data_IF_375579697854
#
_entry.id   IF_375579697854
#
_cell.length_a   1.000
_cell.length_b   1.000
_cell.length_c   1.000
_cell.angle_alpha   90.00
_cell.angle_beta   90.00
_cell.angle_gamma   90.00
#
_symmetry.space_group_name_H-M   'P 1'
#
loop_
_entity.id
_entity.type
_entity.pdbx_description
1 polymer ?
#
# COMPACT_ATOMS: atom_id res chain seq x y z
N UNK A 1 -11.37 8.57 -35.46
CA UNK A 1 -11.87 7.07 -34.79
C UNK A 1 -11.91 6.40 -33.61
N UNK A 2 -13.44 6.55 -33.47
CA UNK A 2 -13.68 6.25 -32.41
C UNK A 2 -13.79 4.50 -32.28
N UNK A 3 -12.72 3.58 -31.95
CA UNK A 3 -12.50 1.73 -31.77
C UNK A 3 -13.50 2.00 -30.50
N UNK A 4 -14.63 1.99 -30.65
CA UNK A 4 -15.22 1.81 -29.29
C UNK A 4 -14.84 -0.15 -29.29
N UNK A 5 -13.86 -0.02 -27.48
CA UNK A 5 -13.37 -1.02 -26.91
C UNK A 5 -14.55 -1.77 -26.29
N UNK A 6 -14.82 -3.07 -26.93
CA UNK A 6 -15.74 -3.67 -26.32
C UNK A 6 -14.94 -4.18 -24.64
N UNK A 7 -15.38 -3.68 -23.88
CA UNK A 7 -15.19 -4.05 -22.65
C UNK A 7 -16.01 -5.43 -22.08
N UNK A 8 -15.39 -6.54 -21.94
CA UNK A 8 -15.81 -8.07 -21.74
C UNK A 8 -16.92 -7.45 -20.86
N UNK A 9 -18.32 -7.62 -20.73
CA UNK A 9 -19.47 -8.04 -19.82
C UNK A 9 -18.56 -7.87 -18.30
N UNK A 10 -18.14 -9.31 -18.17
CA UNK A 10 -17.65 -9.95 -17.05
C UNK A 10 -16.11 -9.13 -16.30
N UNK A 11 -15.47 -8.18 -17.08
CA UNK A 11 -14.45 -7.88 -16.65
C UNK A 11 -14.98 -6.57 -15.46
N UNK A 12 -15.85 -5.85 -15.60
CA UNK A 12 -16.23 -5.31 -14.30
C UNK A 12 -16.54 -6.06 -13.05
N UNK A 13 -17.06 -7.13 -12.81
CA UNK A 13 -17.61 -8.02 -11.62
C UNK A 13 -16.29 -8.68 -11.25
N UNK A 14 -15.65 -9.10 -12.20
CA UNK A 14 -14.06 -9.62 -12.01
C UNK A 14 -13.20 -8.57 -11.31
N UNK A 15 -13.28 -7.65 -11.90
CA UNK A 15 -11.84 -6.44 -11.17
C UNK A 15 -12.79 -6.31 -9.58
N UNK A 16 -13.95 -6.15 -9.66
CA UNK A 16 -14.45 -5.35 -8.82
C UNK A 16 -14.45 -6.46 -7.00
N UNK A 17 -14.14 -8.10 -7.67
CA UNK A 17 -14.42 -8.85 -6.55
C UNK A 17 -12.82 -9.25 -6.36
N UNK A 18 -11.99 -8.77 -7.06
CA UNK A 18 -10.35 -8.14 -6.71
C UNK A 18 -9.98 -7.13 -5.72
N UNK A 19 -10.48 -6.13 -5.89
CA UNK A 19 -10.72 -5.36 -5.00
C UNK A 19 -11.15 -5.37 -3.96
N UNK A 20 -12.66 -6.27 -3.62
CA UNK A 20 -12.77 -6.56 -2.47
C UNK A 20 -11.94 -7.01 -1.48
N UNK A 21 -10.93 -8.09 -2.31
CA UNK A 21 -10.79 -9.10 -2.00
C UNK A 21 -8.99 -8.45 -0.95
N UNK A 22 -8.82 -7.21 -2.47
CA UNK A 22 -7.69 -6.79 -1.15
C UNK A 22 -8.03 -5.91 -0.12
N UNK A 23 -8.91 -4.91 -0.08
CA UNK A 23 -9.84 -4.57 0.73
C UNK A 23 -10.04 -4.77 2.28
N UNK A 24 -10.20 -6.22 1.98
CA UNK A 24 -10.45 -7.06 2.97
C UNK A 24 -8.57 -7.28 3.80
N UNK A 25 -7.81 -7.89 2.94
CA UNK A 25 -6.47 -7.66 3.53
C UNK A 25 -6.13 -6.90 3.90
N UNK A 26 -6.39 -5.03 3.50
CA UNK A 26 -5.91 -3.89 4.06
C UNK A 26 -6.52 -3.76 5.23
N UNK A 27 -8.28 -4.47 5.43
CA UNK A 27 -8.52 -4.20 7.01
C UNK A 27 -7.92 -4.58 7.60
N UNK A 28 -7.71 -6.24 7.67
CA UNK A 28 -7.40 -7.90 8.56
C UNK A 28 -5.60 -6.70 8.74
N UNK A 29 -4.82 -6.60 8.18
CA UNK A 29 -3.88 -5.33 8.22
C UNK A 29 -3.80 -4.55 9.12
N UNK A 30 -4.66 -3.53 9.41
CA UNK A 30 -5.18 -2.54 9.86
C UNK A 30 -5.63 -3.12 11.38
N UNK A 31 -6.26 -3.97 11.58
CA UNK A 31 -7.31 -4.26 12.11
C UNK A 31 -6.09 -5.52 13.63
N UNK A 32 -5.01 -5.54 13.41
CA UNK A 32 -4.59 -6.68 14.25
C UNK A 32 -3.99 -5.81 15.76
N UNK A 33 -4.35 -4.28 15.88
CA UNK A 33 -4.06 -3.55 17.15
C UNK A 33 -2.70 -3.73 17.33
N UNK A 34 -1.47 -4.32 16.43
CA UNK A 34 -0.13 -4.48 17.09
C UNK A 34 0.16 -2.78 16.32
N UNK A 35 1.37 -2.98 17.00
CA UNK A 35 2.32 -1.86 16.62
C UNK A 35 2.26 -1.75 14.82
N UNK A 36 2.30 -0.40 14.44
CA UNK A 36 2.99 -0.33 12.39
C UNK A 36 4.65 -0.79 12.79
N UNK A 37 4.74 -2.29 12.06
CA UNK A 37 5.73 -2.83 12.16
C UNK A 37 6.45 -2.91 10.14
N UNK A 38 7.38 -2.79 9.89
CA UNK A 38 8.28 -2.20 8.25
C UNK A 38 7.30 -3.42 7.39
N UNK A 39 7.22 -4.88 7.70
CA UNK A 39 6.56 -6.15 6.83
C UNK A 39 4.87 -5.53 6.97
N UNK A 40 4.53 -5.08 7.91
CA UNK A 40 2.65 -4.61 8.24
C UNK A 40 3.11 -3.03 6.68
N UNK A 41 3.98 -2.41 7.02
CA UNK A 41 3.87 -0.95 6.25
C UNK A 41 3.62 -1.35 4.59
N UNK A 42 5.23 -2.42 4.45
CA UNK A 42 5.31 -2.54 3.27
C UNK A 42 3.73 -3.72 2.11
N UNK A 43 3.65 -4.46 3.43
CA UNK A 43 2.23 -5.36 2.90
C UNK A 43 1.00 -3.84 2.56
N UNK A 44 1.06 -3.31 3.35
CA UNK A 44 -0.52 -2.39 3.27
C UNK A 44 0.10 -1.57 1.38
N UNK A 45 1.03 -0.79 1.50
CA UNK A 45 1.49 -0.69 0.47
C UNK A 45 1.92 -1.12 -0.83
N UNK A 46 1.83 -2.56 -0.67
CA UNK A 46 1.48 -3.54 -1.96
C UNK A 46 0.31 -3.72 -2.43
N UNK A 47 -0.74 -4.03 -1.33
CA UNK A 47 -2.12 -3.74 -1.47
C UNK A 47 -2.59 -2.87 -2.26
N UNK A 48 -2.38 -1.71 -1.74
CA UNK A 48 -2.60 -0.46 -2.76
C UNK A 48 -1.82 -0.19 -3.92
N UNK A 49 -0.83 -0.84 -4.34
CA UNK A 49 -0.58 -0.31 -5.38
C UNK A 49 -1.49 -1.59 -6.24
N UNK A 50 -1.56 -2.65 -5.86
CA UNK A 50 -2.55 -3.53 -6.61
C UNK A 50 -3.50 -3.20 -6.92
N UNK A 51 -4.34 -2.00 -5.82
CA UNK A 51 -6.09 -1.33 -5.96
C UNK A 51 -5.17 -0.56 -6.97
N UNK A 52 -4.65 0.22 -7.05
CA UNK A 52 -4.44 1.33 -8.39
C UNK A 52 -4.33 0.39 -9.84
N UNK A 53 -3.72 -0.33 -9.70
CA UNK A 53 -3.42 -1.32 -11.02
C UNK A 53 -5.01 -1.90 -11.54
N UNK A 54 -5.78 -2.61 -10.45
CA UNK A 54 -7.26 -3.05 -10.70
C UNK A 54 -7.96 -1.91 -11.12
N UNK A 55 -7.87 -0.43 -10.46
CA UNK A 55 -8.77 0.53 -11.01
C UNK A 55 -7.91 0.59 -12.15
N UNK A 56 -6.67 1.09 -12.59
CA UNK A 56 -6.27 1.74 -14.02
C UNK A 56 -7.05 0.51 -14.92
N UNK A 57 -7.33 -0.34 -14.75
CA UNK A 57 -7.80 -1.61 -15.54
C UNK A 57 -9.08 -0.98 -15.81
N UNK A 58 -10.11 -0.91 -15.06
CA UNK A 58 -11.50 -0.46 -14.83
C UNK A 58 -11.28 0.73 -15.84
N UNK A 59 -10.47 1.85 -15.68
CA UNK A 59 -10.41 3.40 -15.90
C UNK A 59 -10.49 2.78 -17.79
N UNK A 60 -9.47 1.99 -17.95
CA UNK A 60 -9.36 1.97 -19.06
C UNK A 60 -10.10 1.52 -20.34
N UNK A 61 -11.46 0.90 -19.25
CA UNK A 61 -12.65 0.44 -19.81
C UNK A 61 -13.72 0.55 -19.42
N UNK A 62 -13.75 1.71 -18.91
CA UNK A 62 -15.38 2.41 -18.24
C UNK A 62 -15.57 3.76 -18.47
N UNK A 63 -14.32 4.26 -18.75
CA UNK A 63 -13.90 5.72 -18.74
C UNK A 63 -14.95 6.70 -17.56
N UNK A 64 -14.79 6.29 -16.23
CA UNK A 64 -15.90 6.29 -15.01
C UNK A 64 -14.95 7.55 -14.57
N UNK A 65 -15.23 8.87 -14.42
CA UNK A 65 -14.36 9.57 -12.98
C UNK A 65 -14.43 9.02 -11.16
N UNK A 66 -15.17 8.29 -11.31
CA UNK A 66 -14.66 7.14 -9.77
C UNK A 66 -13.95 6.74 -9.47
N UNK A 67 -13.87 6.10 -10.71
CA UNK A 67 -12.61 4.67 -10.89
C UNK A 67 -11.23 5.21 -10.70
N UNK A 68 -10.98 6.79 -11.60
CA UNK A 68 -9.69 7.75 -11.59
C UNK A 68 -9.47 8.42 -9.93
N UNK A 69 -11.11 8.61 -9.35
CA UNK A 69 -10.34 8.96 -7.93
C UNK A 69 -10.52 8.11 -7.24
N UNK A 70 -10.56 6.60 -7.12
CA UNK A 70 -10.36 5.49 -6.42
C UNK A 70 -8.78 5.13 -6.55
N UNK A 71 -8.30 5.20 -7.71
CA UNK A 71 -6.59 5.11 -8.49
C UNK A 71 -6.14 6.24 -7.77
N UNK A 72 -6.53 7.15 -7.41
CA UNK A 72 -5.22 7.98 -6.83
C UNK A 72 -5.37 8.08 -5.39
N UNK A 73 -6.17 7.47 -4.84
CA UNK A 73 -6.58 7.69 -3.26
C UNK A 73 -5.92 6.25 -2.81
N UNK A 74 -5.73 4.94 -3.68
CA UNK A 74 -4.83 3.93 -3.16
C UNK A 74 -3.27 4.27 -3.59
N UNK A 75 -2.82 5.19 -4.81
CA UNK A 75 -1.57 5.19 -5.27
C UNK A 75 -0.93 6.76 -4.08
N UNK A 76 -2.30 7.54 -3.22
CA UNK A 76 -1.73 8.38 -2.01
C UNK A 76 -1.40 7.30 -0.75
N UNK A 77 -2.36 6.47 -0.97
CA UNK A 77 -2.19 6.08 0.39
C UNK A 77 -0.59 4.68 0.55
N UNK A 78 -0.49 4.44 -0.90
CA UNK A 78 1.09 3.22 -1.14
C UNK A 78 1.92 4.63 -0.79
N UNK A 79 1.80 5.61 -1.00
CA UNK A 79 3.14 6.37 -0.78
C UNK A 79 3.21 7.28 0.83
N UNK A 80 2.17 7.61 1.41
CA UNK A 80 2.23 7.65 2.68
C UNK A 80 2.21 6.66 3.39
N UNK A 81 2.18 5.36 3.26
CA UNK A 81 3.00 4.11 3.51
C UNK A 81 4.46 4.00 3.85
N UNK A 82 5.10 4.10 2.56
CA UNK A 82 5.99 4.25 2.33
C UNK A 82 7.29 5.61 2.99
N UNK A 83 6.62 6.30 3.01
CA UNK A 83 7.25 7.52 3.77
C UNK A 83 7.16 7.13 5.60
N UNK A 84 6.12 6.33 5.70
CA UNK A 84 6.11 6.17 7.29
C UNK A 84 6.93 4.85 7.37
N UNK A 85 7.17 4.01 6.43
CA UNK A 85 8.44 2.90 6.47
C UNK A 85 9.35 3.70 6.73
N UNK A 86 9.71 4.43 5.83
CA UNK A 86 11.43 5.32 6.07
C UNK A 86 11.33 5.51 7.09
N UNK A 87 10.50 6.80 7.87
CA UNK A 87 10.63 7.33 8.93
C UNK A 87 10.69 6.24 10.40
N UNK A 88 9.93 4.79 10.32
CA UNK A 88 10.46 3.75 11.08
C UNK A 88 11.50 3.10 11.29
N UNK A 89 12.27 3.03 9.55
CA UNK A 89 13.32 2.31 9.39
C UNK A 89 14.61 3.45 9.71
N UNK A 90 14.72 4.65 9.40
CA UNK A 90 15.23 5.81 10.11
C UNK A 90 15.64 5.72 11.74
N UNK A 91 14.08 5.93 12.35
CA UNK A 91 14.20 5.62 13.66
C UNK A 91 14.70 4.65 14.70
N UNK A 92 14.40 3.30 13.60
CA UNK A 92 15.25 2.02 14.02
C UNK A 92 16.44 2.27 14.17
N UNK A 93 17.18 2.54 12.86
CA UNK A 93 18.19 2.94 12.88
C UNK A 93 18.87 3.87 14.03
N UNK A 94 18.71 4.84 14.08
CA UNK A 94 18.79 5.61 15.28
C UNK A 94 19.00 5.02 16.54
N UNK A 95 17.97 4.33 16.93
CA UNK A 95 17.68 3.56 17.90
C UNK A 95 19.30 2.69 18.44
N UNK A 96 19.93 1.88 17.31
CA UNK A 96 20.56 0.34 17.20
C UNK A 96 21.95 0.94 17.16
N UNK A 97 21.87 2.70 17.05
CA UNK A 97 23.40 3.23 16.79
C UNK A 97 23.70 3.58 18.13
N UNK A 98 22.70 3.85 18.74
CA UNK A 98 22.71 4.38 20.27
C UNK A 98 22.79 3.17 21.38
N UNK A 99 22.12 2.29 21.24
CA UNK A 99 22.53 0.94 21.41
C UNK A 99 23.74 0.43 21.87
N UNK A 100 24.08 0.26 20.36
CA UNK A 100 25.75 0.10 20.07
C UNK A 100 26.76 0.53 20.72
N UNK A 101 26.27 2.20 20.94
CA UNK A 101 27.44 3.20 21.36
C UNK A 101 27.69 3.14 23.01
N UNK A 102 25.89 2.86 23.93
CA UNK A 102 26.31 2.36 24.83
C UNK A 102 27.05 1.13 25.22
N UNK A 103 26.49 0.13 24.77
CA UNK A 103 27.86 -1.27 25.00
C UNK A 103 28.89 -0.77 24.87
N UNK A 104 29.57 -0.32 23.82
CA UNK A 104 31.13 0.31 23.40
C UNK A 104 31.81 1.19 24.67
N UNK A 105 30.96 2.01 25.15
CA UNK A 105 31.14 2.71 25.93
C UNK A 105 31.12 2.02 27.82
N UNK A 106 30.67 1.07 27.48
CA UNK A 106 30.73 0.64 29.30
C UNK A 106 31.55 -0.17 28.95
N UNK A 107 32.42 -0.47 28.06
CA UNK A 107 33.66 -1.92 28.08
C UNK A 107 35.14 -1.11 28.20
N UNK A 108 34.87 0.28 28.46
CA UNK A 108 35.98 1.38 29.00
C UNK A 108 36.70 1.98 29.97
N UNK A 109 35.79 1.05 31.07
CA UNK A 109 35.71 1.53 32.39
C UNK A 109 36.99 0.77 33.38
#
# INVERSE_FOLDING_TARGET
MSGSLFSPTWLGPAVSGVLDRLDDQVCELIGTGQPRSADRLDGMAALYERQARCWRILAAHTHERVVWKAMLAAQMHAESFAEDYRGFAESKRRFEAAAAERTSGGAAR
#
